data_IF_029767228692
#
_entry.id   IF_029767228692
#
_cell.length_a   1.000
_cell.length_b   1.000
_cell.length_c   1.000
_cell.angle_alpha   90.00
_cell.angle_beta   90.00
_cell.angle_gamma   90.00
#
_symmetry.space_group_name_H-M   'P 1'
#
loop_
_entity.id
_entity.type
_entity.pdbx_description
1 polymer ?
#
# COMPACT_ATOMS: atom_id res chain seq x y z
N UNK A 1 -19.65 -28.25 14.47
CA UNK A 1 -19.89 -29.86 14.77
C UNK A 1 -18.22 -29.93 14.64
N UNK A 2 -18.49 -31.44 16.11
CA UNK A 2 -17.11 -31.59 16.37
C UNK A 2 -16.84 -32.88 15.12
N UNK A 3 -15.51 -31.76 14.63
CA UNK A 3 -14.51 -33.16 13.42
C UNK A 3 -13.65 -33.83 14.41
N UNK A 4 -13.87 -35.10 14.13
CA UNK A 4 -13.09 -36.29 14.48
C UNK A 4 -12.55 -36.95 13.32
N UNK A 5 -10.82 -37.01 13.41
CA UNK A 5 -10.21 -37.63 12.88
C UNK A 5 -10.79 -39.04 12.77
N UNK A 6 -10.69 -40.15 11.90
CA UNK A 6 -10.90 -41.68 12.17
C UNK A 6 -9.91 -41.75 11.03
N UNK A 7 -9.20 -43.00 10.89
CA UNK A 7 -9.02 -43.87 10.49
C UNK A 7 -9.39 -45.01 10.13
N UNK A 8 -9.11 -45.12 8.95
CA UNK A 8 -9.92 -46.53 8.12
C UNK A 8 -9.03 -47.40 6.95
N UNK A 9 -9.56 -48.52 6.99
CA UNK A 9 -8.55 -49.14 6.32
C UNK A 9 -9.78 -49.29 4.65
N UNK A 10 -9.38 -49.23 3.55
CA UNK A 10 -9.95 -49.34 2.12
C UNK A 10 -9.36 -49.53 1.32
N UNK A 11 -9.91 -51.28 0.59
CA UNK A 11 -9.13 -52.22 -0.46
C UNK A 11 -8.61 -51.36 -1.07
N UNK A 12 -7.50 -51.40 -1.50
CA UNK A 12 -6.47 -50.95 -2.53
C UNK A 12 -6.96 -50.84 -3.75
N UNK A 13 -7.67 -51.66 -4.89
CA UNK A 13 -8.53 -51.26 -6.00
C UNK A 13 -9.22 -50.42 -6.06
N UNK A 14 -10.24 -50.36 -5.29
CA UNK A 14 -11.34 -49.16 -5.14
C UNK A 14 -10.43 -48.12 -4.60
N UNK A 15 -9.27 -47.65 -3.94
CA UNK A 15 -8.44 -46.10 -3.82
C UNK A 15 -8.24 -45.93 -5.29
N UNK A 16 -7.08 -47.54 -5.68
CA UNK A 16 -6.82 -46.80 -6.93
C UNK A 16 -7.70 -46.24 -8.34
N UNK A 17 -8.81 -46.81 -8.17
CA UNK A 17 -10.16 -46.61 -8.96
C UNK A 17 -10.57 -45.07 -8.63
N UNK A 18 -10.62 -45.04 -7.48
CA UNK A 18 -11.06 -43.79 -6.63
C UNK A 18 -9.84 -43.00 -7.54
N UNK A 19 -8.50 -42.52 -6.91
CA UNK A 19 -7.50 -41.91 -7.59
C UNK A 19 -7.69 -41.13 -8.92
N UNK A 20 -7.88 -42.24 -9.69
CA UNK A 20 -7.68 -42.29 -11.27
C UNK A 20 -9.05 -41.53 -11.79
N UNK A 21 -10.64 -41.69 -11.16
CA UNK A 21 -11.45 -40.52 -11.07
C UNK A 21 -11.68 -39.18 -10.90
N UNK A 22 -10.98 -39.01 -9.59
CA UNK A 22 -10.84 -38.12 -8.48
C UNK A 22 -10.35 -36.84 -9.60
N UNK A 23 -9.10 -37.21 -10.75
CA UNK A 23 -8.77 -35.74 -11.88
C UNK A 23 -9.61 -35.38 -12.34
N UNK A 24 -10.84 -35.81 -12.48
CA UNK A 24 -12.37 -35.53 -13.27
C UNK A 24 -13.12 -34.64 -12.50
N UNK A 25 -13.27 -34.90 -11.15
CA UNK A 25 -14.09 -34.39 -10.73
C UNK A 25 -14.05 -33.60 -9.28
N UNK A 26 -12.49 -33.60 -9.07
CA UNK A 26 -12.20 -32.36 -8.00
C UNK A 26 -12.48 -32.60 -6.63
N UNK A 27 -13.37 -33.94 -6.19
CA UNK A 27 -13.09 -33.71 -4.96
C UNK A 27 -12.49 -35.05 -4.49
N UNK A 28 -12.57 -35.05 -2.45
CA UNK A 28 -11.02 -35.34 -2.26
C UNK A 28 -11.98 -36.47 -1.49
N UNK A 29 -11.16 -37.84 -1.05
CA UNK A 29 -11.09 -38.87 -0.83
C UNK A 29 -12.37 -38.76 0.31
N UNK A 30 -11.92 -37.45 1.26
CA UNK A 30 -12.87 -37.42 2.38
C UNK A 30 -14.46 -37.05 2.01
N UNK A 31 -14.70 -36.15 1.29
CA UNK A 31 -15.81 -35.81 0.85
C UNK A 31 -16.87 -37.05 -0.09
N UNK A 32 -15.82 -37.87 -0.66
CA UNK A 32 -16.85 -39.03 -0.92
C UNK A 32 -16.70 -40.12 0.32
N UNK A 33 -16.08 -40.91 1.09
CA UNK A 33 -16.50 -41.22 2.24
C UNK A 33 -17.84 -40.32 3.24
N UNK A 34 -17.49 -39.22 3.51
CA UNK A 34 -18.77 -38.78 3.94
C UNK A 34 -19.78 -38.57 2.85
N UNK A 35 -20.27 -38.49 1.62
CA UNK A 35 -21.10 -38.83 0.97
C UNK A 35 -21.54 -40.53 1.29
N UNK A 36 -20.83 -40.93 0.77
CA UNK A 36 -21.13 -42.77 0.88
C UNK A 36 -21.44 -43.22 2.22
N UNK A 37 -21.29 -42.47 3.05
CA UNK A 37 -21.58 -43.20 4.93
C UNK A 37 -23.08 -42.45 4.84
N UNK A 38 -23.28 -41.08 4.33
CA UNK A 38 -24.69 -41.01 4.35
C UNK A 38 -25.79 -41.21 3.52
N UNK A 39 -24.84 -41.74 1.76
CA UNK A 39 -25.73 -42.58 1.51
C UNK A 39 -25.90 -44.18 2.54
N UNK A 40 -25.53 -44.91 2.83
CA UNK A 40 -25.90 -45.88 3.53
C UNK A 40 -26.52 -45.58 4.93
N UNK A 41 -26.54 -44.32 5.65
CA UNK A 41 -27.65 -43.66 6.31
C UNK A 41 -29.25 -43.51 5.96
N UNK A 42 -29.13 -43.29 4.58
CA UNK A 42 -30.09 -42.46 3.57
C UNK A 42 -30.46 -44.14 3.61
N UNK A 43 -30.34 -45.20 3.29
CA UNK A 43 -31.33 -46.16 3.13
C UNK A 43 -31.44 -46.77 3.91
N UNK A 44 -30.82 -46.70 5.42
CA UNK A 44 -31.41 -47.46 6.42
C UNK A 44 -32.48 -46.42 7.54
N UNK A 45 -31.96 -45.08 7.38
CA UNK A 45 -32.97 -44.35 8.38
C UNK A 45 -32.96 -42.34 7.27
N UNK A 46 -33.86 -42.75 6.40
CA UNK A 46 -34.07 -41.43 6.14
C UNK A 46 -34.13 -40.09 6.39
N UNK A 47 -34.52 -40.17 7.52
CA UNK A 47 -35.15 -38.67 8.24
C UNK A 47 -33.77 -38.36 8.47
N UNK A 48 -32.91 -39.26 9.39
CA UNK A 48 -31.31 -38.97 9.70
C UNK A 48 -31.08 -38.39 9.22
N UNK A 49 -31.04 -39.35 7.90
CA UNK A 49 -29.93 -38.90 6.88
C UNK A 49 -30.03 -37.07 5.89
N UNK A 50 -31.63 -36.56 6.08
CA UNK A 50 -32.29 -35.69 5.88
C UNK A 50 -31.44 -34.64 6.72
N UNK A 51 -31.56 -34.98 8.42
CA UNK A 51 -31.30 -34.01 9.44
C UNK A 51 -30.06 -33.74 9.64
N UNK A 52 -28.57 -34.52 8.69
CA UNK A 52 -27.64 -34.02 8.60
C UNK A 52 -27.32 -33.91 7.38
N UNK A 53 -28.24 -34.01 6.10
CA UNK A 53 -27.83 -32.91 5.04
C UNK A 53 -28.03 -31.42 5.29
N UNK A 54 -29.09 -31.17 6.34
CA UNK A 54 -29.23 -29.50 6.71
C UNK A 54 -27.84 -29.45 7.68
N UNK A 55 -27.85 -30.27 8.67
CA UNK A 55 -26.64 -29.68 9.36
C UNK A 55 -25.66 -28.91 8.59
N UNK A 56 -25.15 -30.13 7.24
CA UNK A 56 -23.75 -29.73 6.52
C UNK A 56 -24.33 -28.67 5.47
N UNK A 57 -25.35 -28.26 5.39
CA UNK A 57 -25.78 -26.96 4.79
C UNK A 57 -25.41 -25.72 5.19
N UNK A 58 -26.31 -25.77 6.48
CA UNK A 58 -26.12 -25.07 7.50
C UNK A 58 -24.84 -24.31 7.86
N UNK A 59 -23.84 -25.38 8.21
CA UNK A 59 -22.21 -24.84 8.33
C UNK A 59 -22.17 -24.40 6.82
N UNK A 60 -22.22 -24.74 5.72
CA UNK A 60 -21.47 -24.24 4.18
C UNK A 60 -22.02 -22.48 4.46
N UNK A 61 -23.51 -22.70 4.66
CA UNK A 61 -24.06 -21.32 4.67
C UNK A 61 -23.29 -20.88 5.39
N UNK A 62 -23.18 -20.85 6.72
CA UNK A 62 -22.03 -20.06 7.59
C UNK A 62 -20.63 -19.85 7.34
N UNK A 63 -19.98 -20.83 6.86
CA UNK A 63 -18.48 -20.34 5.75
C UNK A 63 -18.76 -19.28 4.98
N UNK A 64 -19.88 -19.62 4.32
CA UNK A 64 -20.01 -18.52 2.64
C UNK A 64 -20.11 -17.13 3.81
N UNK A 65 -20.96 -17.10 4.57
CA UNK A 65 -21.86 -15.86 5.64
C UNK A 65 -20.74 -15.18 5.98
N UNK A 66 -19.62 -15.93 6.60
CA UNK A 66 -18.22 -15.51 6.76
C UNK A 66 -17.15 -14.88 5.89
N UNK A 67 -17.64 -15.71 4.45
CA UNK A 67 -16.40 -15.16 3.71
C UNK A 67 -17.33 -14.21 2.70
N UNK A 68 -18.45 -14.27 2.73
CA UNK A 68 -19.00 -12.74 2.28
C UNK A 68 -18.66 -11.45 3.19
N UNK A 69 -18.64 -11.56 5.10
CA UNK A 69 -17.88 -10.38 5.47
C UNK A 69 -16.98 -9.97 4.99
N UNK A 70 -15.97 -11.28 5.12
CA UNK A 70 -14.58 -10.67 4.35
C UNK A 70 -14.48 -9.80 3.17
N UNK A 71 -14.92 -10.05 2.26
CA UNK A 71 -15.54 -9.15 1.11
C UNK A 71 -15.63 -7.65 1.31
N UNK A 72 -16.65 -7.92 2.16
CA UNK A 72 -17.41 -6.41 2.77
C UNK A 72 -16.37 -5.59 3.25
N UNK A 73 -15.68 -6.35 3.88
CA UNK A 73 -14.74 -5.40 4.92
C UNK A 73 -12.86 -5.36 3.94
N UNK A 74 -13.36 -6.42 3.04
CA UNK A 74 -12.12 -5.79 1.97
C UNK A 74 -12.09 -4.37 1.41
N UNK A 75 -13.77 -4.97 0.75
CA UNK A 75 -14.29 -3.75 0.34
C UNK A 75 -14.52 -2.22 0.31
N UNK A 76 -14.83 -2.14 1.77
CA UNK A 76 -14.43 -1.07 2.96
C UNK A 76 -13.24 -0.81 3.02
N UNK A 77 -12.50 -1.44 3.35
CA UNK A 77 -10.99 -1.03 2.87
C UNK A 77 -10.37 -0.47 1.98
N UNK A 78 -10.75 -0.96 0.64
CA UNK A 78 -10.12 -0.47 -0.57
C UNK A 78 -11.07 0.71 -0.75
N UNK A 79 -12.14 1.40 -0.34
CA UNK A 79 -13.00 2.37 -0.28
C UNK A 79 -12.19 3.53 0.64
N UNK A 80 -11.74 3.21 2.20
CA UNK A 80 -11.04 4.05 3.07
C UNK A 80 -9.52 3.73 2.57
N UNK A 81 -9.21 3.13 1.51
CA UNK A 81 -7.95 3.24 0.77
C UNK A 81 -8.18 4.33 -0.29
N UNK A 82 -8.99 4.04 -0.92
CA UNK A 82 -9.74 5.38 -2.17
C UNK A 82 -10.08 6.67 -0.99
N UNK A 83 -10.40 6.50 0.01
CA UNK A 83 -11.24 8.06 0.70
C UNK A 83 -9.88 8.87 1.19
N UNK A 84 -8.76 7.96 1.53
CA UNK A 84 -7.44 8.26 1.66
C UNK A 84 -7.19 9.72 1.13
N UNK A 85 -7.54 11.09 0.75
CA UNK A 85 -7.21 11.66 -0.26
C UNK A 85 -5.78 11.28 -0.33
N UNK A 86 -5.68 10.60 -2.00
CA UNK A 86 -4.25 10.87 -2.09
C UNK A 86 -3.82 12.32 -1.80
N UNK A 87 -2.86 11.86 -0.67
CA UNK A 87 -1.01 12.29 -0.72
C UNK A 87 -0.67 11.43 -2.01
N UNK A 88 -0.98 11.76 -3.09
CA UNK A 88 -0.36 11.94 -4.33
C UNK A 88 1.06 12.27 -3.75
N UNK A 89 2.00 11.35 -3.38
CA UNK A 89 3.30 11.60 -3.25
C UNK A 89 3.48 11.64 -4.82
N UNK A 90 3.80 13.27 -4.64
CA UNK A 90 4.03 13.58 -6.12
C UNK A 90 5.11 12.74 -6.61
N UNK A 91 5.05 12.18 -7.70
CA UNK A 91 6.20 11.72 -8.82
C UNK A 91 7.65 12.20 -8.66
N UNK A 92 8.26 11.66 -7.82
CA UNK A 92 9.20 11.90 -7.12
C UNK A 92 10.19 11.76 -8.03
N UNK A 93 10.22 11.57 -9.10
CA UNK A 93 10.57 10.76 -10.42
C UNK A 93 10.19 12.63 -11.43
N UNK A 94 9.82 12.90 -10.85
CA UNK A 94 8.74 14.27 -12.30
C UNK A 94 9.27 15.52 -11.74
N UNK A 95 9.60 15.66 -10.31
CA UNK A 95 10.00 17.19 -9.32
C UNK A 95 11.56 16.85 -9.62
N UNK A 96 12.01 15.98 -9.68
CA UNK A 96 13.39 16.07 -9.52
C UNK A 96 13.64 16.36 -10.88
N UNK A 97 13.31 16.01 -11.99
CA UNK A 97 13.11 16.43 -13.06
C UNK A 97 12.65 18.11 -13.76
N UNK A 98 12.09 18.62 -13.14
CA UNK A 98 11.82 20.29 -13.02
C UNK A 98 12.32 20.67 -12.06
N UNK A 99 13.42 20.00 -11.14
CA UNK A 99 14.25 20.75 -10.38
C UNK A 99 15.58 20.97 -10.71
N UNK A 100 15.86 20.05 -11.54
CA UNK A 100 17.09 19.95 -12.29
C UNK A 100 17.07 20.91 -13.58
N UNK A 101 15.81 20.73 -14.42
CA UNK A 101 15.47 22.22 -15.32
C UNK A 101 15.70 23.13 -15.33
N UNK A 102 15.33 24.14 -13.65
CA UNK A 102 14.86 25.19 -13.09
C UNK A 102 15.90 25.90 -12.10
N UNK A 103 16.32 24.65 -11.32
CA UNK A 103 17.71 25.46 -10.34
C UNK A 103 18.46 26.57 -10.22
N UNK A 104 19.08 26.29 -11.44
CA UNK A 104 19.85 27.78 -11.84
C UNK A 104 18.87 28.93 -11.95
N UNK A 105 18.01 28.91 -12.52
CA UNK A 105 17.02 30.43 -13.07
C UNK A 105 16.57 30.68 -11.55
N UNK A 106 15.55 29.68 -10.49
CA UNK A 106 15.44 29.22 -9.25
C UNK A 106 16.27 30.21 -8.66
N UNK A 107 17.59 29.72 -8.34
CA UNK A 107 19.11 29.89 -7.81
C UNK A 107 19.07 31.65 -7.69
N UNK A 108 18.95 32.10 -9.18
CA UNK A 108 19.22 33.63 -9.28
C UNK A 108 18.02 34.58 -9.00
N UNK A 109 16.78 33.98 -9.40
CA UNK A 109 15.45 34.66 -8.70
C UNK A 109 15.36 34.69 -6.78
N UNK A 110 15.86 33.55 -6.46
CA UNK A 110 16.04 33.43 -4.81
C UNK A 110 17.04 34.81 -4.09
N UNK A 111 18.56 34.21 -4.94
CA UNK A 111 19.86 35.08 -4.41
C UNK A 111 19.44 36.90 -4.47
N UNK A 112 18.29 37.09 -5.73
CA UNK A 112 17.98 38.58 -6.08
C UNK A 112 16.74 39.04 -5.32
N UNK A 113 16.20 37.90 -4.40
CA UNK A 113 14.81 38.59 -3.66
C UNK A 113 13.73 38.45 -4.74
N UNK A 114 13.98 37.76 -6.09
CA UNK A 114 12.92 38.37 -6.99
C UNK A 114 11.87 37.26 -7.55
N UNK A 115 11.85 36.36 -6.33
CA UNK A 115 10.79 35.00 -6.70
C UNK A 115 9.65 34.96 -5.94
N UNK A 116 9.17 34.41 -7.09
CA UNK A 116 7.28 34.58 -6.62
C UNK A 116 7.10 32.64 -6.80
N UNK A 117 7.09 32.66 -5.48
CA UNK A 117 6.66 31.29 -4.62
C UNK A 117 4.96 30.92 -5.02
N UNK A 118 3.99 31.57 -5.75
CA UNK A 118 2.87 30.93 -6.40
C UNK A 118 3.11 30.44 -7.76
N UNK A 119 4.02 31.20 -8.66
CA UNK A 119 4.61 30.62 -10.10
C UNK A 119 5.52 29.61 -10.02
N UNK A 120 6.53 29.48 -8.98
CA UNK A 120 6.94 28.63 -8.53
C UNK A 120 6.10 27.15 -8.12
N UNK A 121 4.94 27.37 -7.05
CA UNK A 121 4.07 26.12 -6.53
C UNK A 121 3.42 25.65 -7.97
N UNK A 122 2.90 26.52 -9.18
CA UNK A 122 2.37 26.10 -10.58
C UNK A 122 3.16 25.03 -11.39
N UNK A 123 4.23 25.52 -11.27
CA UNK A 123 5.40 24.87 -11.96
C UNK A 123 5.94 23.09 -11.30
N UNK A 124 6.00 23.29 -9.96
CA UNK A 124 6.48 21.77 -9.87
C UNK A 124 4.64 21.14 -8.71
N UNK A 125 3.63 21.74 -9.30
CA UNK A 125 2.53 21.05 -9.10
C UNK A 125 1.84 20.55 -7.90
N UNK A 126 3.03 21.24 -6.86
CA UNK A 126 2.47 20.74 -5.52
C UNK A 126 1.20 21.67 -5.07
N UNK A 127 0.80 21.38 -3.97
CA UNK A 127 -0.50 21.61 -3.15
C UNK A 127 -0.23 22.62 -1.86
N UNK A 128 0.81 22.86 -1.24
CA UNK A 128 1.67 23.97 -0.98
C UNK A 128 2.46 24.82 -1.26
N UNK A 129 2.28 26.17 -1.02
CA UNK A 129 3.87 27.14 -1.37
C UNK A 129 4.25 27.10 -0.26
N UNK A 130 4.13 26.51 0.95
CA UNK A 130 5.42 26.53 1.63
C UNK A 130 6.17 24.93 1.94
N UNK A 131 5.06 24.30 1.46
CA UNK A 131 6.26 22.49 0.65
C UNK A 131 6.98 23.30 0.03
N UNK A 132 6.65 23.70 -1.64
CA UNK A 132 7.28 24.01 -2.61
C UNK A 132 8.81 24.78 -1.62
N UNK A 133 8.55 25.82 -1.31
CA UNK A 133 9.43 26.57 -0.38
C UNK A 133 10.40 25.79 0.59
N UNK A 134 10.24 25.32 1.06
CA UNK A 134 10.70 24.03 1.50
C UNK A 134 11.88 22.88 0.97
N UNK A 135 11.01 22.13 0.23
CA UNK A 135 11.88 21.63 -0.99
C UNK A 135 12.65 22.06 -1.80
N UNK A 136 12.60 23.37 -2.48
CA UNK A 136 13.50 23.81 -3.58
C UNK A 136 14.49 25.01 -2.73
N UNK A 137 14.62 25.29 -1.80
CA UNK A 137 15.55 25.93 -0.79
C UNK A 137 16.28 24.54 -0.10
N UNK A 138 15.71 24.13 0.28
CA UNK A 138 16.39 22.44 0.46
C UNK A 138 17.35 22.56 -0.45
N UNK A 139 16.77 21.61 -1.23
CA UNK A 139 17.81 21.00 -2.14
C UNK A 139 19.01 22.21 -2.72
N UNK A 140 18.43 23.41 -3.59
CA UNK A 140 19.47 24.23 -3.24
C UNK A 140 20.46 24.91 -2.74
N UNK A 141 20.20 24.19 -1.37
CA UNK A 141 21.31 24.18 -0.38
C UNK A 141 22.33 23.54 -0.26
N UNK A 142 21.67 22.09 -0.76
CA UNK A 142 22.35 20.65 -1.05
C UNK A 142 23.29 21.01 -2.29
N UNK A 143 22.24 21.67 -3.30
CA UNK A 143 23.49 21.83 -4.24
C UNK A 143 24.74 23.01 -4.43
N UNK A 144 24.85 23.75 -3.34
CA UNK A 144 25.14 24.60 -2.85
C UNK A 144 25.09 26.29 -3.97
N UNK A 145 23.82 26.21 -4.00
CA UNK A 145 23.33 27.36 -5.65
C UNK A 145 22.93 28.10 -5.03
N UNK A 146 22.32 28.33 -3.23
CA UNK A 146 22.04 29.08 -2.68
C UNK A 146 22.56 29.57 -1.04
N UNK A 147 23.28 30.34 -0.87
CA UNK A 147 24.20 30.79 0.36
C UNK A 147 25.13 31.58 0.23
N UNK A 148 26.10 32.21 1.04
CA UNK A 148 27.21 32.77 1.01
C UNK A 148 28.59 31.52 0.78
N UNK A 149 29.52 32.06 -0.25
CA UNK A 149 30.52 31.53 -0.39
C UNK A 149 31.38 31.32 1.05
N UNK A 150 31.48 32.19 1.78
CA UNK A 150 31.95 31.60 3.46
C UNK A 150 31.11 30.85 4.30
N UNK A 151 30.09 30.44 3.56
CA UNK A 151 28.69 29.20 4.86
C UNK A 151 29.10 27.96 4.11
N UNK A 152 30.66 27.60 3.12
CA UNK A 152 30.23 26.52 2.98
C UNK A 152 30.71 24.82 3.44
N UNK A 153 30.25 25.06 4.91
CA UNK A 153 30.15 24.44 6.06
C UNK A 153 28.86 24.56 7.17
N UNK A 154 27.67 24.13 7.03
CA UNK A 154 26.60 24.73 8.28
C UNK A 154 26.79 23.14 8.77
N UNK A 155 27.08 23.36 9.89
CA UNK A 155 26.82 22.82 11.42
C UNK A 155 25.69 23.22 11.80
N UNK A 156 24.61 22.02 12.24
CA UNK A 156 22.89 22.63 12.93
C UNK A 156 22.36 23.99 12.54
N UNK A 157 22.36 24.21 11.43
CA UNK A 157 21.28 25.51 10.75
C UNK A 157 21.49 26.53 11.28
N UNK A 158 23.22 26.80 11.39
CA UNK A 158 23.15 28.79 12.11
C UNK A 158 24.48 28.91 11.50
N UNK A 159 24.56 30.26 10.40
CA UNK A 159 25.70 30.62 10.05
C UNK A 159 26.54 30.86 10.97
N UNK A 160 27.42 30.55 10.74
CA UNK A 160 28.93 30.57 11.90
C UNK A 160 29.82 32.64 12.45
N UNK A 161 29.12 33.02 11.22
CA UNK A 161 29.72 34.68 11.31
C UNK A 161 27.91 35.55 11.97
N UNK A 162 27.70 34.78 11.11
CA UNK A 162 25.97 36.23 11.95
C UNK A 162 25.47 35.22 13.12
N UNK A 163 25.43 34.07 13.53
CA UNK A 163 25.14 33.64 14.74
C UNK A 163 23.52 33.73 14.66
N UNK A 164 22.63 34.03 13.74
CA UNK A 164 21.46 33.83 13.26
C UNK A 164 20.77 32.86 12.79
N UNK A 165 19.48 32.33 13.26
CA UNK A 165 19.03 31.29 12.75
C UNK A 165 18.81 31.32 10.86
N UNK A 166 18.71 30.31 10.56
CA UNK A 166 18.55 30.39 8.82
C UNK A 166 17.18 30.55 8.73
N UNK A 167 16.37 31.31 9.03
CA UNK A 167 14.97 31.57 7.97
C UNK A 167 15.04 31.44 6.98
N UNK A 168 14.36 31.19 6.41
CA UNK A 168 13.47 31.59 5.01
C UNK A 168 13.04 32.40 3.96
N UNK A 169 14.28 33.42 5.24
CA UNK A 169 14.07 35.08 4.75
C UNK A 169 15.33 35.86 4.40
N UNK A 170 16.29 34.93 4.96
CA UNK A 170 18.16 34.99 5.53
C UNK A 170 18.47 34.97 3.79
N UNK A 171 18.94 35.77 3.21
CA UNK A 171 19.76 35.57 1.86
C UNK A 171 21.08 36.19 2.24
N UNK A 172 22.08 35.89 2.38
CA UNK A 172 23.27 36.46 2.31
C UNK A 172 23.92 37.26 1.44
N UNK A 173 23.83 38.96 1.56
CA UNK A 173 24.09 39.92 0.47
C UNK A 173 25.37 39.75 -0.60
N UNK A 174 26.52 38.70 0.23
CA UNK A 174 27.46 38.31 -0.62
C UNK A 174 27.65 37.01 -0.96
N UNK A 175 26.55 37.67 -2.66
CA UNK A 175 27.13 36.85 -3.80
C UNK A 175 27.43 37.80 -5.18
N UNK A 176 28.53 38.26 -4.36
CA UNK A 176 29.69 38.94 -5.34
C UNK A 176 30.57 37.98 -6.60
N UNK A 177 29.73 38.39 -7.46
CA UNK A 177 30.21 37.27 -8.59
C UNK A 177 31.16 36.45 -8.86
N UNK A 178 31.09 35.61 -9.85
CA UNK A 178 32.04 34.76 -10.65
C UNK A 178 31.62 35.81 -12.16
#
# INVERSE_FOLDING_TARGET
MVTVKVTSVIDLEIKLAFDLTSEQHHKGIKDALELGALSIISDVDPIKATELRIQMMEQKLAEERQTLSNYKLMKEMEKTQAQKPAEQEPDDENLQGKYDKHRDSIALQINRKTIDWKTIKGLFEVKSETEVKNYVTQKLREDGLIGCANCRKWDDGKCKLSKQPSDSEFTCRNFSKR
#
